data_IF_890677206089
#
_entry.id   IF_890677206089
#
_cell.length_a   1.000
_cell.length_b   1.000
_cell.length_c   1.000
_cell.angle_alpha   90.00
_cell.angle_beta   90.00
_cell.angle_gamma   90.00
#
_symmetry.space_group_name_H-M   'P 1'
#
loop_
_entity.id
_entity.type
_entity.pdbx_description
1 polymer ?
#
# COMPACT_ATOMS: atom_id res chain seq x y z
N UNK A 1 20.49 -12.10 -15.56
CA UNK A 1 20.60 -13.33 -15.13
C UNK A 1 20.24 -13.31 -13.22
N UNK A 2 21.44 -12.49 -12.63
CA UNK A 2 21.89 -12.16 -11.40
C UNK A 2 20.78 -11.46 -10.34
N UNK A 3 19.75 -10.40 -10.72
CA UNK A 3 18.70 -9.78 -9.59
C UNK A 3 17.23 -10.52 -10.03
N UNK A 4 16.72 -11.62 -10.97
CA UNK A 4 15.67 -12.06 -10.94
C UNK A 4 15.86 -13.66 -9.20
N UNK A 5 16.94 -13.75 -9.24
CA UNK A 5 17.55 -14.75 -7.99
C UNK A 5 17.46 -14.29 -6.57
N UNK A 6 17.75 -13.04 -7.17
CA UNK A 6 17.96 -12.68 -5.19
C UNK A 6 16.26 -11.63 -5.20
N UNK A 7 15.48 -11.41 -5.62
CA UNK A 7 14.23 -10.73 -4.87
C UNK A 7 13.15 -12.01 -4.40
N UNK A 8 13.40 -13.25 -5.66
CA UNK A 8 12.87 -14.20 -5.32
C UNK A 8 13.25 -14.47 -3.56
N UNK A 9 14.59 -14.80 -3.35
CA UNK A 9 14.94 -15.07 -2.06
C UNK A 9 14.42 -14.18 -0.73
N UNK A 10 14.61 -12.98 -1.27
CA UNK A 10 14.35 -11.72 -0.04
C UNK A 10 12.29 -12.31 0.10
N UNK A 11 12.15 -12.10 -1.20
CA UNK A 11 10.58 -12.15 -1.10
C UNK A 11 9.83 -13.52 0.05
N UNK A 12 10.64 -14.45 -0.20
CA UNK A 12 10.70 -16.15 0.41
C UNK A 12 11.64 -15.38 2.25
N UNK A 13 12.27 -14.84 2.49
CA UNK A 13 12.79 -14.74 3.65
C UNK A 13 12.47 -13.61 4.65
N UNK A 14 11.15 -12.82 3.71
CA UNK A 14 10.90 -11.86 4.31
C UNK A 14 8.83 -12.38 4.16
N UNK A 15 8.39 -13.33 4.00
CA UNK A 15 6.93 -13.52 3.65
C UNK A 15 6.04 -13.65 4.76
N UNK A 16 7.11 -13.27 6.10
CA UNK A 16 6.40 -13.28 7.20
C UNK A 16 6.78 -11.91 8.10
N UNK A 17 7.23 -10.99 7.14
CA UNK A 17 7.07 -9.63 8.07
C UNK A 17 6.39 -8.78 7.95
N UNK A 18 5.95 -8.39 8.83
CA UNK A 18 4.75 -7.38 9.09
C UNK A 18 4.78 -6.48 7.88
N UNK A 19 5.59 -5.90 7.64
CA UNK A 19 6.10 -4.94 6.63
C UNK A 19 7.32 -5.51 5.62
N UNK A 20 7.96 -5.28 4.48
CA UNK A 20 8.89 -5.48 3.90
C UNK A 20 9.24 -4.22 2.55
N UNK A 21 10.30 -3.69 3.14
CA UNK A 21 10.23 -2.26 2.37
C UNK A 21 11.73 -3.01 0.70
N UNK A 22 11.11 -3.31 0.07
CA UNK A 22 11.57 -3.68 -1.44
C UNK A 22 12.85 -1.99 -1.58
N UNK A 23 12.33 -0.86 -1.85
CA UNK A 23 13.14 -0.22 -2.54
C UNK A 23 12.12 0.91 -1.71
N UNK A 24 13.66 1.68 -1.73
CA UNK A 24 13.12 3.10 -0.83
C UNK A 24 14.03 4.20 -1.44
N UNK A 25 13.25 5.24 -1.77
CA UNK A 25 13.93 6.52 -2.15
C UNK A 25 14.79 7.10 -0.59
N UNK A 26 15.41 7.51 -0.95
CA UNK A 26 16.27 8.56 0.05
C UNK A 26 15.77 9.06 0.81
N UNK A 27 14.92 9.93 0.29
CA UNK A 27 14.06 11.42 0.51
C UNK A 27 13.13 10.78 1.52
N UNK A 28 12.82 9.93 1.78
CA UNK A 28 11.23 9.25 2.33
C UNK A 28 11.49 9.52 3.67
N UNK A 29 10.55 9.90 4.81
CA UNK A 29 10.01 10.76 6.01
C UNK A 29 8.88 9.47 5.86
N UNK A 30 8.37 9.09 7.11
CA UNK A 30 7.35 8.60 7.73
C UNK A 30 6.12 9.32 7.99
N UNK A 31 6.19 10.36 8.43
CA UNK A 31 5.63 11.60 8.20
C UNK A 31 4.69 11.80 6.75
N UNK A 32 3.60 11.79 6.71
CA UNK A 32 3.01 12.34 5.83
C UNK A 32 2.83 11.49 4.20
N UNK A 33 3.61 10.06 4.79
CA UNK A 33 3.46 8.88 3.69
C UNK A 33 2.63 8.97 2.59
N UNK A 34 2.38 9.19 1.51
CA UNK A 34 1.57 8.75 0.33
C UNK A 34 1.33 7.20 0.09
N UNK A 35 0.21 6.72 0.56
CA UNK A 35 0.36 5.02 0.82
C UNK A 35 -1.26 4.72 -0.35
N UNK A 36 -0.77 4.16 -1.40
CA UNK A 36 -1.32 3.01 -2.10
C UNK A 36 -1.89 1.85 -2.02
N UNK A 37 -2.23 1.41 -1.09
CA UNK A 37 -2.69 -0.14 -0.78
C UNK A 37 -3.53 -0.74 -2.18
N UNK A 38 -3.04 -2.04 -3.00
CA UNK A 38 -3.62 -2.11 -3.85
C UNK A 38 -3.11 -4.08 -4.12
N UNK A 39 -3.84 -4.26 -5.58
CA UNK A 39 -3.42 -6.04 -5.41
C UNK A 39 -2.14 -5.71 -6.51
N UNK A 40 -2.29 -4.31 -7.30
CA UNK A 40 -1.05 -4.45 -8.32
C UNK A 40 -1.05 -5.89 -9.34
N UNK A 41 -2.21 -5.88 -9.98
CA UNK A 41 -2.28 -7.23 -10.74
C UNK A 41 -2.86 -6.91 -12.10
N UNK A 42 -2.01 -7.09 -12.89
CA UNK A 42 -1.08 -5.88 -13.18
C UNK A 42 -1.42 -4.32 -12.76
N UNK A 43 -0.44 -3.53 -12.02
CA UNK A 43 -0.16 -1.78 -11.83
C UNK A 43 -0.89 -1.59 -13.17
N UNK A 44 -1.51 -0.17 -13.06
CA UNK A 44 -2.27 0.26 -14.32
C UNK A 44 -2.27 2.18 -14.21
N UNK A 45 -2.25 2.12 -15.81
CA UNK A 45 -2.17 4.31 -15.82
C UNK A 45 -3.12 4.82 -14.79
N UNK A 46 -4.47 4.20 -14.11
CA UNK A 46 -5.15 4.17 -13.26
C UNK A 46 -5.05 4.73 -11.87
N UNK A 47 -3.93 3.99 -11.56
CA UNK A 47 -2.92 4.13 -10.45
C UNK A 47 -1.91 4.99 -10.29
N UNK A 48 -1.50 5.15 -11.22
CA UNK A 48 -0.47 5.57 -11.07
C UNK A 48 -1.47 7.43 -11.44
N UNK A 49 -2.48 7.70 -12.48
CA UNK A 49 -3.45 8.74 -12.29
C UNK A 49 -3.49 9.87 -10.82
N UNK A 50 -4.09 8.39 -10.19
CA UNK A 50 -4.82 8.68 -8.74
C UNK A 50 -4.04 8.98 -7.82
N UNK A 51 -2.25 8.61 -7.73
CA UNK A 51 -1.27 9.58 -7.40
C UNK A 51 -0.86 11.02 -7.71
N UNK A 52 -0.94 10.88 -9.02
CA UNK A 52 -0.39 11.72 -9.31
C UNK A 52 -1.51 13.40 -9.28
N UNK A 53 -2.76 12.98 -9.69
CA UNK A 53 -4.08 13.75 -8.66
C UNK A 53 -3.63 14.48 -7.50
N UNK A 54 -3.46 13.56 -7.15
CA UNK A 54 -3.73 13.64 -5.49
C UNK A 54 -2.19 14.38 -5.07
N UNK A 55 -0.98 14.74 -5.78
CA UNK A 55 0.04 14.98 -5.38
C UNK A 55 -0.07 16.71 -6.01
N UNK A 56 -0.97 16.60 -6.79
CA UNK A 56 -1.09 18.28 -7.31
C UNK A 56 -1.91 19.17 -6.18
N UNK A 57 -2.69 18.17 -5.20
CA UNK A 57 -3.49 18.96 -4.12
C UNK A 57 -2.49 20.10 -3.35
N UNK A 58 -2.99 20.73 -2.44
CA UNK A 58 -2.35 21.65 -2.00
C UNK A 58 -1.74 21.22 -0.54
N UNK A 59 -2.03 19.60 -0.56
CA UNK A 59 -1.33 18.60 1.03
C UNK A 59 0.04 18.00 0.49
N UNK A 60 1.16 18.55 1.19
CA UNK A 60 2.46 18.27 0.65
C UNK A 60 2.63 16.60 1.25
N UNK A 61 3.11 15.52 0.55
CA UNK A 61 3.60 14.52 0.59
C UNK A 61 5.08 14.13 0.92
N UNK A 62 5.66 13.69 2.00
CA UNK A 62 7.01 13.54 1.99
C UNK A 62 7.74 12.37 0.83
N UNK A 63 6.56 11.62 0.11
CA UNK A 63 7.00 10.22 -0.76
C UNK A 63 5.69 9.79 -0.97
N UNK A 64 5.71 8.50 -1.68
CA UNK A 64 4.65 7.87 -1.90
C UNK A 64 5.02 6.10 -1.78
N UNK A 65 4.32 5.45 -1.52
CA UNK A 65 4.41 4.46 -1.26
C UNK A 65 3.34 3.54 -1.98
N UNK A 66 3.86 2.83 -2.80
CA UNK A 66 2.93 1.36 -3.52
C UNK A 66 2.93 0.18 -2.55
N UNK A 67 1.92 0.10 -1.60
CA UNK A 67 1.68 -1.17 -1.25
C UNK A 67 0.54 -2.50 -1.44
N UNK A 68 1.77 -3.62 -1.19
CA UNK A 68 0.60 -5.09 -1.89
C UNK A 68 0.95 -5.71 -0.25
N UNK A 69 -0.30 -6.60 0.07
CA UNK A 69 -0.76 -7.43 0.88
C UNK A 69 -0.62 -8.36 0.30
N UNK A 70 0.66 -9.50 0.88
CA UNK A 70 0.28 -10.97 0.55
C UNK A 70 -0.53 -11.34 1.06
N UNK A 71 -1.38 -11.58 1.75
CA UNK A 71 -2.53 -12.21 2.76
C UNK A 71 -3.58 -11.56 2.28
N UNK A 72 -4.31 -11.68 1.30
CA UNK A 72 -5.48 -10.62 0.93
C UNK A 72 -6.69 -11.78 1.48
N UNK A 73 -7.73 -11.09 2.31
CA UNK A 73 -8.24 -11.84 3.32
C UNK A 73 -9.45 -12.54 2.98
N UNK A 74 -9.94 -12.39 1.48
CA UNK A 74 -10.64 -12.90 0.50
C UNK A 74 -10.28 -13.86 -0.54
N UNK A 75 -8.94 -14.08 -1.20
CA UNK A 75 -8.84 -14.62 -1.97
C UNK A 75 -7.68 -15.10 -2.18
N UNK A 76 -7.51 -16.67 -2.86
CA UNK A 76 -6.35 -17.54 -3.55
C UNK A 76 -5.82 -16.19 -4.21
N UNK A 77 -4.09 -15.97 -4.58
CA UNK A 77 -3.88 -15.82 -5.74
C UNK A 77 -4.34 -16.15 -6.93
N UNK A 78 -4.46 -15.13 -7.58
CA UNK A 78 -4.72 -15.34 -9.26
C UNK A 78 -4.19 -14.60 -9.80
N UNK A 79 -3.67 -15.30 -11.28
CA UNK A 79 -3.04 -14.36 -12.35
C UNK A 79 -1.50 -13.89 -11.43
N UNK A 80 -0.97 -12.81 -11.67
CA UNK A 80 0.48 -12.24 -11.48
C UNK A 80 0.83 -12.82 -10.04
N UNK A 81 2.09 -13.47 -9.86
CA UNK A 81 2.52 -13.94 -8.73
C UNK A 81 3.18 -12.58 -7.69
N UNK A 82 3.34 -13.07 -6.71
CA UNK A 82 3.74 -11.73 -5.88
C UNK A 82 5.28 -11.53 -6.60
N UNK A 83 6.01 -12.17 -6.64
CA UNK A 83 6.98 -11.16 -7.72
C UNK A 83 6.60 -10.26 -8.51
N UNK A 84 6.20 -11.38 -9.49
CA UNK A 84 5.51 -10.66 -10.52
C UNK A 84 4.79 -9.00 -10.54
N UNK A 85 4.38 -9.12 -9.30
CA UNK A 85 3.29 -7.75 -8.80
C UNK A 85 4.46 -6.63 -8.28
N UNK A 86 5.46 -7.17 -7.59
CA UNK A 86 6.72 -6.00 -7.13
C UNK A 86 7.60 -5.89 -8.39
N UNK A 87 7.51 -6.67 -9.25
CA UNK A 87 8.56 -6.05 -9.98
C UNK A 87 7.79 -5.12 -11.11
N UNK A 88 6.14 -5.61 -11.27
CA UNK A 88 5.71 -4.06 -12.00
C UNK A 88 5.36 -3.05 -11.08
N UNK A 89 5.75 -3.03 -10.18
CA UNK A 89 5.15 -2.47 -8.81
C UNK A 89 6.77 -1.48 -9.17
N UNK A 90 7.52 -2.01 -8.82
CA UNK A 90 8.91 -1.12 -9.09
C UNK A 90 8.76 -0.11 -10.36
N UNK A 91 8.37 -1.21 -11.43
CA UNK A 91 8.06 -0.35 -12.59
C UNK A 91 7.63 0.91 -12.92
N UNK A 92 6.32 0.74 -12.40
CA UNK A 92 5.28 2.11 -11.87
C UNK A 92 5.91 2.90 -11.07
N UNK A 93 6.61 2.63 -9.92
CA UNK A 93 7.41 3.33 -8.96
C UNK A 93 8.61 4.25 -9.31
N UNK A 94 9.27 4.04 -10.57
CA UNK A 94 9.80 4.53 -11.27
C UNK A 94 9.73 5.88 -12.36
N UNK A 95 8.21 5.59 -12.73
CA UNK A 95 7.92 6.91 -13.30
C UNK A 95 6.64 7.37 -12.23
N UNK A 96 6.98 7.66 -11.03
CA UNK A 96 6.31 8.52 -9.86
C UNK A 96 7.19 9.20 -9.35
N UNK A 97 7.23 10.29 -8.86
CA UNK A 97 8.24 11.02 -7.85
C UNK A 97 8.15 10.31 -6.52
N UNK A 98 9.56 10.48 -6.18
CA UNK A 98 9.55 9.60 -4.71
C UNK A 98 8.72 8.45 -4.17
N UNK A 99 8.75 8.03 -4.88
CA UNK A 99 8.01 6.60 -4.92
C UNK A 99 9.10 5.34 -4.52
N UNK A 100 8.54 4.22 -3.94
CA UNK A 100 9.03 2.70 -3.16
C UNK A 100 7.87 1.93 -3.37
N UNK A 101 8.05 0.87 -3.04
CA UNK A 101 7.74 -0.68 -2.91
C UNK A 101 7.69 -1.23 -1.30
N UNK A 102 6.43 -1.41 -0.77
CA UNK A 102 6.62 -1.97 0.20
C UNK A 102 5.39 -3.52 -0.22
N UNK A 103 5.49 -4.21 1.03
CA UNK A 103 4.86 -5.58 0.89
C UNK A 103 4.97 -5.98 2.33
N UNK A 104 3.14 -6.11 2.49
CA UNK A 104 2.68 -6.54 4.01
C UNK A 104 2.22 -8.17 4.13
N UNK A 105 2.43 -8.51 4.63
CA UNK A 105 0.83 -9.82 5.08
C UNK A 105 -0.22 -9.23 5.94
N UNK A 106 -0.25 -7.95 5.83
CA UNK A 106 -1.72 -7.82 7.27
C UNK A 106 -2.85 -7.26 5.99
N UNK A 107 -3.86 -7.48 5.63
CA UNK A 107 -5.00 -7.21 4.78
C UNK A 107 -5.38 -6.19 5.25
N UNK A 108 -5.95 -6.30 6.78
CA UNK A 108 -6.96 -5.05 7.02
C UNK A 108 -6.22 -3.35 6.86
N UNK A 109 -6.57 -2.37 7.05
CA UNK A 109 -6.20 -1.18 7.17
C UNK A 109 -5.54 -0.78 8.65
N UNK A 110 -6.60 -1.03 9.70
CA UNK A 110 -5.85 -1.03 10.82
C UNK A 110 -4.77 -1.46 11.51
N UNK A 111 -4.27 -2.65 10.55
CA UNK A 111 -2.57 -3.31 11.09
C UNK A 111 -1.83 -2.37 10.37
N UNK A 112 -2.08 -2.17 9.06
CA UNK A 112 -1.20 -1.37 8.56
C UNK A 112 -0.78 0.12 8.75
N UNK A 113 -1.90 0.40 9.53
CA UNK A 113 -2.09 1.74 10.46
C UNK A 113 -0.59 1.75 11.44
N UNK A 114 -0.36 0.41 11.99
CA UNK A 114 0.20 0.35 13.45
C UNK A 114 1.54 0.74 12.89
N UNK A 115 2.04 -0.24 11.33
CA UNK A 115 3.21 0.00 11.04
C UNK A 115 3.73 1.34 9.97
N UNK A 116 2.60 1.58 9.95
CA UNK A 116 3.19 3.31 9.05
C UNK A 116 2.00 4.33 9.41
N UNK A 117 3.00 4.60 10.69
CA UNK A 117 2.31 5.75 11.70
C UNK A 117 2.85 7.19 11.05
N UNK A 118 1.45 8.03 11.17
CA UNK A 118 1.53 9.21 10.32
C UNK A 118 1.45 9.16 8.66
N UNK A 119 0.89 8.04 8.32
CA UNK A 119 0.64 7.82 6.64
C UNK A 119 -0.62 8.20 6.56
N UNK A 120 -0.60 8.66 4.58
CA UNK A 120 -2.36 9.42 4.52
C UNK A 120 -2.37 7.90 3.70
N UNK A 121 -3.37 7.37 3.81
CA UNK A 121 -3.97 6.32 2.65
C UNK A 121 -4.61 7.06 1.31
N UNK A 122 -4.35 6.29 0.41
CA UNK A 122 -5.01 6.62 -1.17
C UNK A 122 -6.11 5.75 -1.10
N UNK A 123 -7.59 6.41 -1.27
CA UNK A 123 -8.18 5.21 -1.60
C UNK A 123 -9.09 5.86 -2.54
N UNK A 124 -9.52 4.45 -3.55
CA UNK A 124 -10.60 4.83 -4.40
C UNK A 124 -12.18 5.05 -3.64
N UNK A 125 -13.30 5.45 -3.79
CA UNK A 125 -14.22 5.52 -3.39
C UNK A 125 -14.67 4.03 -3.10
N UNK A 126 -14.64 2.97 -3.47
CA UNK A 126 -15.10 1.77 -4.01
C UNK A 126 -14.56 0.84 -2.67
N UNK A 127 -13.34 1.53 -2.39
CA UNK A 127 -12.37 0.90 -1.11
C UNK A 127 -12.94 1.80 0.26
N UNK A 128 -12.92 2.94 0.23
CA UNK A 128 -13.73 3.63 1.34
C UNK A 128 -15.16 3.22 1.59
N UNK A 129 -15.84 2.97 0.68
CA UNK A 129 -17.31 2.18 1.11
C UNK A 129 -16.89 1.11 1.87
N UNK A 130 -16.12 -0.02 1.29
CA UNK A 130 -16.44 -0.94 2.14
C UNK A 130 -15.05 -0.89 3.30
N UNK A 131 -14.35 -0.14 3.31
CA UNK A 131 -13.92 0.56 4.77
C UNK A 131 -15.02 0.43 5.38
N UNK A 132 -15.97 1.43 5.27
CA UNK A 132 -17.19 1.91 6.08
C UNK A 132 -17.98 1.08 6.35
N UNK A 133 -18.23 -0.25 5.92
CA UNK A 133 -19.14 -0.77 5.46
C UNK A 133 -19.19 -1.85 6.63
N UNK A 134 -20.01 -1.69 7.81
CA UNK A 134 -20.44 -2.41 8.78
C UNK A 134 -19.78 -3.81 8.91
N UNK A 135 -20.47 -4.18 7.88
CA UNK A 135 -20.16 -6.14 7.62
C UNK A 135 -18.73 -6.47 7.62
N UNK A 136 -17.98 -5.66 7.97
CA UNK A 136 -16.13 -6.13 8.41
C UNK A 136 -15.93 -5.76 9.53
N UNK A 137 -16.81 -5.69 10.34
CA UNK A 137 -16.52 -5.24 12.05
C UNK A 137 -17.46 -6.11 12.82
N UNK A 138 -17.01 -6.41 13.82
CA UNK A 138 -17.67 -6.74 15.16
C UNK A 138 -18.08 -5.73 16.08
N UNK A 139 -17.51 -4.49 15.97
CA UNK A 139 -18.29 -3.80 16.95
C UNK A 139 -18.33 -2.42 15.42
N UNK A 140 -18.82 -1.28 16.60
CA UNK A 140 -18.95 -0.02 15.14
C UNK A 140 -18.33 0.37 14.66
N UNK A 141 -18.46 0.91 13.28
CA UNK A 141 -17.37 1.24 12.62
C UNK A 141 -16.50 2.61 13.21
N UNK A 142 -17.69 3.44 13.97
CA UNK A 142 -16.61 4.42 14.20
C UNK A 142 -15.41 3.89 15.67
N UNK A 143 -15.87 2.99 16.37
CA UNK A 143 -14.85 2.13 17.37
C UNK A 143 -13.95 1.90 16.70
N UNK A 144 -13.89 0.73 15.51
CA UNK A 144 -13.19 -0.37 15.18
C UNK A 144 -11.68 0.92 14.55
N UNK A 145 -12.51 1.71 13.92
CA UNK A 145 -11.65 2.82 12.79
C UNK A 145 -10.81 3.57 13.65
N UNK A 146 -10.93 4.01 15.19
CA UNK A 146 -10.34 5.10 15.67
C UNK A 146 -9.07 4.67 16.29
N UNK A 147 -8.45 3.94 16.06
CA UNK A 147 -7.22 2.95 16.43
C UNK A 147 -6.51 3.05 14.77
N UNK A 148 -7.08 3.61 13.92
CA UNK A 148 -6.57 3.72 11.92
C UNK A 148 -6.63 5.05 12.17
N UNK A 149 -7.49 6.13 12.63
CA UNK A 149 -7.31 7.34 12.31
C UNK A 149 -6.96 8.17 13.15
N UNK A 150 -6.24 7.30 14.73
CA UNK A 150 -5.76 7.78 15.20
C UNK A 150 -4.23 8.20 15.06
N UNK A 151 -3.75 7.33 13.89
CA UNK A 151 -2.60 7.42 13.37
C UNK A 151 -2.27 7.70 11.88
N UNK A 152 -3.36 7.69 11.48
CA UNK A 152 -3.23 7.80 9.85
C UNK A 152 -4.30 8.34 9.13
N UNK A 153 -4.05 9.70 8.64
CA UNK A 153 -5.28 9.58 7.35
C UNK A 153 -5.78 8.71 5.88
N UNK A 154 -6.72 9.31 5.42
CA UNK A 154 -7.15 9.08 4.25
C UNK A 154 -7.30 10.23 3.35
N UNK A 155 -6.92 9.98 2.16
CA UNK A 155 -8.35 10.88 1.18
C UNK A 155 -8.37 9.60 0.41
N UNK A 156 -9.71 10.50 -0.34
CA UNK A 156 -10.37 9.50 -1.83
C UNK A 156 -10.24 10.25 -3.00
N UNK A 157 -9.88 9.46 -3.97
CA UNK A 157 -9.66 9.87 -5.05
C UNK A 157 -10.46 9.64 -6.43
#
# INVERSE_FOLDING_TARGET
MHRMSSLSQALQEHASDDLYIVSRPPSWSSERLLVLDSSFNPPTRAHAALIQQTLEEPIQFTGVLLLFSSRNADKQLSGASIQQRVEMMELLAKSLPNCGVAITVHARFIDKARMLDGACFLMGVDTVKRLLDPKYYDEPVEIALAPFFARCSLVCA
#
